data_IF_303717174756
#
_entry.id   IF_303717174756
#
_cell.length_a   1.000
_cell.length_b   1.000
_cell.length_c   1.000
_cell.angle_alpha   90.00
_cell.angle_beta   90.00
_cell.angle_gamma   90.00
#
_symmetry.space_group_name_H-M   'P 1'
#
loop_
_entity.id
_entity.type
_entity.pdbx_description
1 polymer ?
#
# COMPACT_ATOMS: atom_id res chain seq x y z
N UNK A 1 -3.87 -41.38 47.51
CA UNK A 1 -3.37 -41.65 45.95
C UNK A 1 -4.44 -41.36 44.92
N UNK A 2 -4.43 -39.87 44.27
CA UNK A 2 -5.39 -39.63 43.05
C UNK A 2 -4.91 -38.76 42.12
N UNK A 3 -4.78 -39.12 40.98
CA UNK A 3 -4.33 -38.27 40.21
C UNK A 3 -5.63 -37.99 39.17
N UNK A 4 -5.81 -36.66 39.07
CA UNK A 4 -6.35 -36.60 37.65
C UNK A 4 -5.90 -35.10 37.11
N UNK A 5 -5.57 -35.01 36.24
CA UNK A 5 -4.84 -33.34 35.36
C UNK A 5 -6.48 -32.43 34.93
N UNK A 6 -5.58 -31.19 34.96
CA UNK A 6 -6.62 -30.23 34.12
C UNK A 6 -5.58 -29.40 33.85
N UNK A 7 -5.47 -29.59 31.95
CA UNK A 7 -4.47 -28.37 31.34
C UNK A 7 -5.71 -27.36 31.03
N UNK A 8 -5.44 -26.37 30.33
CA UNK A 8 -5.76 -25.33 29.74
C UNK A 8 -6.45 -23.89 30.31
N UNK A 9 -5.34 -23.06 30.07
CA UNK A 9 -6.15 -22.20 29.49
C UNK A 9 -4.92 -20.81 28.57
N UNK A 10 -4.26 -21.41 27.72
CA UNK A 10 -3.68 -20.60 26.54
C UNK A 10 -4.60 -20.18 25.67
N UNK A 11 -5.70 -19.33 25.85
CA UNK A 11 -6.58 -18.96 24.98
C UNK A 11 -5.67 -18.08 23.86
N UNK A 12 -5.60 -18.50 23.21
CA UNK A 12 -4.67 -17.33 22.23
C UNK A 12 -4.63 -16.24 21.95
N UNK A 13 -3.80 -15.02 22.16
CA UNK A 13 -4.20 -14.11 21.44
C UNK A 13 -3.96 -14.08 19.44
N UNK A 14 -4.77 -14.24 19.16
CA UNK A 14 -5.26 -14.17 17.75
C UNK A 14 -5.27 -13.16 17.17
N UNK A 15 -4.44 -12.34 17.32
CA UNK A 15 -4.16 -10.56 16.92
C UNK A 15 -5.10 -10.95 15.55
N UNK A 16 -6.14 -10.36 15.37
CA UNK A 16 -7.12 -9.78 14.30
C UNK A 16 -6.09 -8.89 13.36
N UNK A 17 -4.99 -10.11 12.54
CA UNK A 17 -4.36 -9.46 11.42
C UNK A 17 -5.44 -9.92 10.30
N UNK A 18 -6.10 -8.57 10.37
CA UNK A 18 -7.24 -8.50 8.83
C UNK A 18 -6.33 -8.50 7.51
N UNK A 19 -6.40 -9.22 6.78
CA UNK A 19 -5.79 -9.23 5.55
C UNK A 19 -5.84 -7.91 5.03
N UNK A 20 -4.90 -6.79 5.07
CA UNK A 20 -5.00 -6.04 4.37
C UNK A 20 -5.27 -6.03 2.57
N UNK A 21 -6.38 -5.71 2.58
CA UNK A 21 -6.87 -5.83 1.12
C UNK A 21 -5.92 -5.15 -0.53
N UNK A 22 -5.41 -5.72 -0.98
CA UNK A 22 -4.14 -5.94 -1.59
C UNK A 22 -4.27 -4.21 -2.73
N UNK A 23 -3.34 -3.62 -3.38
CA UNK A 23 -3.62 -2.52 -4.20
C UNK A 23 -4.14 -3.62 -5.39
N UNK A 24 -5.10 -3.31 -6.11
CA UNK A 24 -5.37 -3.70 -7.58
C UNK A 24 -5.61 -2.70 -8.66
N UNK A 25 -4.76 -3.39 -9.62
CA UNK A 25 -5.73 -3.16 -11.49
C UNK A 25 -5.98 -4.04 -11.99
N UNK A 26 -7.15 -3.18 -12.98
CA UNK A 26 -7.76 -4.37 -13.74
C UNK A 26 -7.87 -6.09 -13.10
N UNK A 27 -8.29 -6.09 -12.05
CA UNK A 27 -8.20 -7.25 -11.07
C UNK A 27 -7.06 -8.25 -10.59
N UNK A 28 -5.71 -7.36 -10.68
CA UNK A 28 -4.79 -8.20 -10.34
C UNK A 28 -3.88 -7.56 -9.16
N UNK A 29 -3.16 -7.93 -8.38
CA UNK A 29 -2.65 -7.38 -7.52
C UNK A 29 -1.58 -6.61 -7.93
N UNK A 30 -0.86 -5.24 -7.72
CA UNK A 30 -0.08 -4.94 -8.17
C UNK A 30 0.97 -4.50 -6.81
N UNK A 31 0.65 -4.79 -5.73
CA UNK A 31 1.60 -5.17 -4.55
C UNK A 31 2.75 -5.98 -4.64
N UNK A 32 4.10 -5.12 -3.73
CA UNK A 32 5.31 -5.44 -4.20
C UNK A 32 5.69 -5.87 -5.59
N UNK A 33 5.93 -5.07 -5.82
CA UNK A 33 6.34 -4.46 -7.25
C UNK A 33 6.71 -2.92 -7.19
N UNK A 34 7.76 -3.04 -8.15
CA UNK A 34 8.21 -1.42 -7.75
C UNK A 34 8.10 -1.21 -9.83
N UNK A 35 7.52 0.26 -9.79
CA UNK A 35 7.07 0.83 -11.10
C UNK A 35 7.29 1.95 -10.74
N UNK A 36 7.66 2.82 -12.24
CA UNK A 36 8.11 4.11 -12.23
C UNK A 36 6.68 5.25 -12.37
N UNK A 37 6.98 6.21 -11.70
CA UNK A 37 5.76 7.46 -11.67
C UNK A 37 6.28 8.64 -11.47
N UNK A 38 5.40 9.28 -11.48
CA UNK A 38 5.31 10.73 -11.48
C UNK A 38 4.26 10.87 -9.86
N UNK A 39 5.06 11.55 -8.79
CA UNK A 39 4.11 11.94 -8.16
C UNK A 39 3.87 13.57 -7.65
N UNK A 40 2.86 14.28 -7.71
CA UNK A 40 2.49 15.56 -7.58
C UNK A 40 1.97 16.28 -6.20
N UNK A 41 1.56 17.65 -5.79
CA UNK A 41 1.16 17.89 -4.97
C UNK A 41 1.08 19.54 -4.87
N UNK A 42 -0.28 20.53 -5.12
CA UNK A 42 -0.24 21.99 -5.59
C UNK A 42 0.42 22.42 -4.26
N UNK A 43 0.88 21.90 -3.48
CA UNK A 43 1.26 22.82 -1.96
C UNK A 43 3.06 22.21 -1.93
N UNK A 44 3.42 21.29 -2.75
CA UNK A 44 4.72 21.00 -2.67
C UNK A 44 5.70 20.80 -3.97
N UNK A 45 4.34 20.80 -5.05
CA UNK A 45 5.40 20.63 -5.95
C UNK A 45 5.34 19.17 -6.80
N UNK A 46 6.03 19.19 -8.21
CA UNK A 46 6.44 17.54 -8.55
C UNK A 46 7.61 16.77 -7.87
N UNK A 47 7.60 15.40 -8.44
CA UNK A 47 8.45 14.28 -7.89
C UNK A 47 8.62 13.61 -9.28
N UNK A 48 9.36 13.69 -9.94
CA UNK A 48 9.73 13.01 -11.40
C UNK A 48 10.09 11.62 -11.55
N UNK A 49 9.64 10.79 -12.43
CA UNK A 49 10.93 8.98 -12.63
C UNK A 49 11.05 8.37 -11.17
N UNK A 50 10.52 8.84 -10.59
CA UNK A 50 10.38 8.17 -8.77
C UNK A 50 10.08 6.52 -8.72
N UNK A 51 10.53 5.72 -7.87
CA UNK A 51 10.07 4.69 -7.97
C UNK A 51 8.86 4.57 -6.94
N UNK A 52 7.93 3.80 -7.07
CA UNK A 52 6.41 3.04 -6.56
C UNK A 52 6.44 1.88 -6.29
N UNK A 53 6.34 1.34 -5.17
CA UNK A 53 6.00 0.42 -4.86
C UNK A 53 4.59 0.57 -3.96
N UNK A 54 3.49 -0.60 -3.93
CA UNK A 54 2.46 -1.09 -3.54
C UNK A 54 2.31 -1.97 -2.58
N UNK A 55 1.33 -1.56 -0.97
CA UNK A 55 1.56 -2.64 -0.31
C UNK A 55 0.30 -2.33 0.06
N UNK A 56 -1.13 -2.80 -0.12
CA UNK A 56 -2.69 -2.76 -0.12
C UNK A 56 -2.55 -1.39 0.15
N UNK A 57 -3.06 -0.30 1.03
CA UNK A 57 -3.66 0.79 0.71
C UNK A 57 -2.69 1.75 0.52
N UNK A 58 -1.35 1.39 0.95
CA UNK A 58 -0.18 2.06 1.42
C UNK A 58 0.41 2.27 0.04
N UNK A 59 1.10 3.05 -0.65
CA UNK A 59 2.01 3.47 -1.98
C UNK A 59 3.71 4.24 -0.91
N UNK A 60 4.87 3.31 -1.00
CA UNK A 60 6.04 3.66 -0.85
C UNK A 60 6.40 4.57 -2.18
N UNK A 61 7.08 5.54 -2.00
CA UNK A 61 7.79 6.43 -3.09
C UNK A 61 9.18 6.71 -2.72
N UNK A 62 9.82 6.28 -3.73
CA UNK A 62 11.54 6.39 -3.52
C UNK A 62 11.89 4.77 -3.27
N UNK A 63 13.23 4.79 -2.98
CA UNK A 63 13.94 3.40 -3.13
C UNK A 63 14.02 3.15 -1.60
N UNK A 64 13.64 3.75 -0.74
CA UNK A 64 13.76 3.24 0.85
C UNK A 64 12.16 3.83 1.76
N UNK A 65 11.51 4.86 0.73
CA UNK A 65 9.74 4.80 1.68
C UNK A 65 10.20 6.07 1.99
N UNK A 66 11.41 7.13 1.77
CA UNK A 66 10.98 8.93 2.33
C UNK A 66 9.99 9.31 1.98
N UNK A 67 9.07 8.85 1.39
CA UNK A 67 7.11 9.60 1.57
C UNK A 67 6.12 8.18 1.30
N UNK A 68 5.51 7.88 2.08
CA UNK A 68 4.35 7.08 2.12
C UNK A 68 3.08 7.64 2.09
N UNK A 69 2.13 7.35 1.40
CA UNK A 69 1.07 7.44 1.63
C UNK A 69 -0.10 6.51 1.39
N UNK A 70 -1.24 6.98 1.83
CA UNK A 70 -2.31 6.30 1.93
C UNK A 70 -3.38 6.48 1.12
N UNK A 71 -3.40 5.33 -0.04
CA UNK A 71 -4.67 5.58 -1.32
C UNK A 71 -6.05 5.37 -0.54
N UNK A 72 -7.17 6.38 -1.25
CA UNK A 72 -8.18 6.54 -1.13
C UNK A 72 -8.77 5.49 -1.09
N UNK A 73 -8.85 4.52 -2.03
CA UNK A 73 -9.16 3.54 -2.61
C UNK A 73 -7.98 2.28 -2.87
N UNK A 74 -8.00 0.84 -2.48
CA UNK A 74 -7.34 0.19 -2.94
C UNK A 74 -7.75 -0.52 -4.32
N UNK A 75 -8.46 -0.63 -5.08
CA UNK A 75 -8.85 -0.75 -6.24
C UNK A 75 -8.90 0.70 -7.22
N UNK A 76 -6.83 0.46 -8.21
CA UNK A 76 -6.76 1.46 -8.77
C UNK A 76 -7.42 1.41 -9.79
N UNK A 77 -8.61 2.39 -10.67
CA UNK A 77 -9.19 2.67 -11.86
C UNK A 77 -8.90 3.01 -12.54
N UNK A 78 -8.08 4.33 -12.67
CA UNK A 78 -6.63 4.83 -13.42
C UNK A 78 -5.35 5.18 -12.79
N UNK A 79 -4.26 4.77 -13.35
CA UNK A 79 -2.83 4.80 -12.88
C UNK A 79 -2.47 5.94 -13.08
N UNK A 80 -3.10 6.76 -14.02
CA UNK A 80 -2.43 8.09 -13.77
C UNK A 80 -3.26 9.18 -12.61
N UNK A 81 -4.23 9.04 -12.18
CA UNK A 81 -4.82 9.50 -11.14
C UNK A 81 -5.10 9.10 -10.41
N UNK A 82 -4.02 8.64 -9.35
CA UNK A 82 -4.39 7.48 -8.42
C UNK A 82 -4.11 8.84 -6.96
N UNK A 83 -5.41 9.37 -6.14
CA UNK A 83 -5.35 9.78 -4.71
C UNK A 83 -4.43 9.24 -3.68
N UNK A 84 -3.70 9.78 -3.18
CA UNK A 84 -3.39 9.62 -2.22
C UNK A 84 -2.63 10.59 -0.97
N UNK A 85 -3.12 10.25 0.19
CA UNK A 85 -2.77 11.48 1.69
C UNK A 85 -1.27 10.91 2.27
N UNK A 86 -0.73 11.95 2.30
CA UNK A 86 0.57 11.85 3.49
C UNK A 86 0.24 12.16 4.60
N UNK A 87 -0.07 10.86 5.53
CA UNK A 87 -0.69 11.69 6.88
C UNK A 87 0.49 12.22 7.89
N UNK A 88 1.42 12.24 7.25
CA UNK A 88 2.39 13.00 8.48
C UNK A 88 2.53 14.23 8.21
N UNK A 89 2.59 14.81 7.11
CA UNK A 89 2.65 16.54 6.39
C UNK A 89 0.69 17.00 6.28
N UNK A 90 -0.02 15.64 6.47
CA UNK A 90 -1.49 16.45 5.84
C UNK A 90 -1.32 17.15 4.96
N UNK A 91 -0.88 16.73 3.60
CA UNK A 91 -0.78 16.64 2.14
C UNK A 91 -1.37 15.72 1.49
N UNK A 92 -2.63 15.93 0.33
CA UNK A 92 -3.26 15.07 -0.47
C UNK A 92 -1.72 15.07 -1.72
N UNK A 93 -1.74 14.04 -2.66
CA UNK A 93 -0.67 14.09 -3.65
C UNK A 93 -1.54 13.15 -4.82
N UNK A 94 -1.56 13.60 -5.74
CA UNK A 94 -1.97 12.28 -6.70
C UNK A 94 -0.17 11.83 -7.55
N UNK A 95 -0.94 10.87 -8.17
CA UNK A 95 0.27 9.87 -8.30
C UNK A 95 -0.22 9.08 -9.53
N UNK A 96 0.90 9.44 -10.53
CA UNK A 96 0.81 8.91 -12.07
C UNK A 96 1.60 7.40 -12.20
N UNK A 97 1.00 6.38 -12.50
CA UNK A 97 2.29 5.10 -12.65
C UNK A 97 2.26 4.96 -14.38
N UNK A 98 3.75 4.87 -14.62
CA UNK A 98 3.91 4.94 -16.09
C UNK A 98 3.87 3.68 -16.81
N UNK A 99 4.33 2.59 -15.96
CA UNK A 99 4.37 1.19 -16.73
C UNK A 99 3.97 0.36 -15.91
N UNK A 100 2.33 0.64 -15.26
CA UNK A 100 1.77 -0.51 -15.01
C UNK A 100 1.01 -1.22 -15.83
N UNK A 101 0.56 -1.06 -16.82
CA UNK A 101 0.22 -1.68 -17.85
C UNK A 101 1.18 -2.64 -18.72
N UNK A 102 2.67 -2.42 -18.24
CA UNK A 102 3.59 -3.05 -18.67
C UNK A 102 3.87 -4.54 -18.48
N UNK A 103 2.90 -4.86 -17.75
CA UNK A 103 2.71 -6.25 -16.80
C UNK A 103 2.71 -7.56 -17.40
N UNK A 104 2.94 -7.17 -18.70
CA UNK A 104 2.79 -8.59 -19.77
C UNK A 104 4.10 -9.31 -19.54
N UNK A 105 3.75 -10.56 -19.01
CA UNK A 105 5.03 -11.08 -18.93
C UNK A 105 6.13 -11.61 -19.96
#
# INVERSE_FOLDING_TARGET
MTRIAAAALALGLAAAAFPAAAATYKGRSVDDRRYTGNVHSDLVGTLQAVQIRFNGAMIFVGATGQLVLEMRDEVITDPREIEAYDHRRGILWVVEVLDIESGKR
#
